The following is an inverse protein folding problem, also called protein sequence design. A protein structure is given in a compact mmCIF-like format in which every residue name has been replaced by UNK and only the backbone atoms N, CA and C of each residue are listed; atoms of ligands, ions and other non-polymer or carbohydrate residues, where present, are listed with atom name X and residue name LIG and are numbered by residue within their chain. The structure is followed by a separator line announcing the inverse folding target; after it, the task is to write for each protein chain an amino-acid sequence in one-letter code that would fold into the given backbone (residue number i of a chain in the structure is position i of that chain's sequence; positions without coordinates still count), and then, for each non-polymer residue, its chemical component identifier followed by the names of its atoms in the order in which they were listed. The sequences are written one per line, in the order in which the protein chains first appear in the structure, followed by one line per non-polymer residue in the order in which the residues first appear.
data_IF_402313777684
#
_entry.id   IF_402313777684
#
_cell.length_a   1.000
_cell.length_b   1.000
_cell.length_c   1.000
_cell.angle_alpha   90.00
_cell.angle_beta   90.00
_cell.angle_gamma   90.00
#
_symmetry.space_group_name_H-M   'P 1'
#
loop_
_entity.id
_entity.type
_entity.pdbx_description
1 polymer ?
#
# COMPACT_ATOMS: atom_id res chain seq x y z
N UNK A 1 6.85 -8.50 -25.61
CA UNK A 1 6.16 -9.81 -24.79
C UNK A 1 5.34 -10.16 -23.68
N UNK A 2 5.15 -9.29 -22.81
CA UNK A 2 4.15 -9.57 -21.60
C UNK A 2 2.55 -8.83 -21.96
N UNK A 3 2.85 -8.11 -22.89
CA UNK A 3 1.19 -7.67 -23.82
C UNK A 3 0.78 -8.57 -24.46
N UNK A 4 1.36 -9.54 -25.10
CA UNK A 4 1.23 -10.47 -26.45
C UNK A 4 -0.04 -10.83 -25.81
N UNK A 5 -0.90 -10.83 -27.11
CA UNK A 5 -2.42 -11.79 -27.10
C UNK A 5 -2.51 -13.04 -27.19
N UNK A 6 -1.34 -13.79 -27.83
CA UNK A 6 -0.90 -15.23 -28.26
C UNK A 6 -0.64 -15.93 -26.78
N UNK A 7 -1.85 -16.69 -26.76
CA UNK A 7 -1.98 -17.83 -25.64
C UNK A 7 -0.51 -18.48 -25.18
N UNK A 8 0.22 -19.15 -26.47
CA UNK A 8 1.34 -20.09 -25.99
C UNK A 8 2.35 -19.49 -25.62
N UNK A 9 2.79 -18.29 -26.09
CA UNK A 9 3.79 -16.72 -25.49
C UNK A 9 3.37 -16.48 -23.85
N UNK A 10 1.89 -16.11 -23.64
CA UNK A 10 1.41 -16.70 -22.42
C UNK A 10 1.51 -17.16 -21.28
N UNK A 11 1.40 -18.55 -21.94
CA UNK A 11 1.69 -19.78 -21.17
C UNK A 11 3.08 -20.07 -20.74
N UNK A 12 3.69 -19.93 -21.51
CA UNK A 12 5.30 -19.82 -21.63
C UNK A 12 5.99 -18.75 -20.55
N UNK A 13 5.31 -17.43 -20.59
CA UNK A 13 6.25 -16.67 -19.71
C UNK A 13 5.28 -16.81 -18.29
N UNK A 14 4.02 -17.35 -18.50
CA UNK A 14 3.52 -17.85 -16.93
C UNK A 14 4.42 -18.75 -16.39
N UNK A 15 4.82 -19.68 -16.69
CA UNK A 15 6.03 -20.90 -16.19
C UNK A 15 7.33 -20.64 -15.66
N UNK A 16 7.44 -19.16 -17.06
CA UNK A 16 9.11 -19.07 -16.80
C UNK A 16 9.73 -18.39 -15.84
N UNK A 17 8.28 -17.44 -15.20
CA UNK A 17 8.41 -16.52 -14.37
C UNK A 17 9.02 -16.88 -12.60
N UNK A 18 9.69 -16.91 -12.25
CA UNK A 18 10.26 -17.80 -10.90
C UNK A 18 10.75 -16.49 -10.00
N UNK A 19 10.61 -17.07 -8.44
CA UNK A 19 10.60 -16.23 -7.07
C UNK A 19 12.05 -15.10 -7.18
N UNK A 20 12.88 -15.78 -8.03
CA UNK A 20 14.10 -14.98 -8.51
C UNK A 20 14.30 -13.79 -8.99
N UNK A 21 13.34 -13.59 -9.99
CA UNK A 21 12.81 -12.64 -10.82
C UNK A 21 12.19 -11.93 -10.08
N UNK A 22 11.58 -11.99 -9.33
CA UNK A 22 10.40 -10.97 -8.57
C UNK A 22 11.44 -10.28 -7.76
N UNK A 23 12.62 -11.31 -6.97
CA UNK A 23 13.72 -10.83 -5.54
C UNK A 23 14.79 -9.68 -6.55
N UNK A 24 14.69 -10.11 -7.99
CA UNK A 24 15.89 -9.38 -8.76
C UNK A 24 15.15 -7.99 -8.84
N UNK A 25 14.32 -8.31 -9.93
CA UNK A 25 12.65 -6.79 -10.02
C UNK A 25 12.33 -5.64 -8.35
N UNK A 26 12.63 -6.56 -7.49
CA UNK A 26 12.22 -5.70 -6.36
C UNK A 26 13.37 -4.96 -5.56
N UNK A 27 14.82 -5.56 -6.03
CA UNK A 27 16.06 -5.07 -5.82
C UNK A 27 16.08 -3.69 -6.71
N UNK A 28 15.80 -3.77 -8.22
CA UNK A 28 15.70 -2.65 -8.87
C UNK A 28 15.08 -1.53 -8.23
N UNK A 29 13.86 -1.99 -8.56
CA UNK A 29 13.08 -1.17 -7.43
C UNK A 29 13.44 0.13 -6.64
N UNK A 30 13.91 -0.94 -5.41
CA UNK A 30 14.81 -0.87 -4.15
C UNK A 30 14.97 0.24 -4.29
N UNK A 31 16.76 -0.01 -5.58
CA UNK A 31 17.76 0.92 -5.43
C UNK A 31 17.56 2.36 -7.01
N UNK A 32 16.25 2.08 -7.46
CA UNK A 32 15.79 3.47 -8.31
C UNK A 32 15.06 4.44 -7.39
N UNK A 33 14.19 3.24 -5.95
CA UNK A 33 13.54 4.69 -5.03
C UNK A 33 14.58 5.08 -3.96
N UNK A 34 15.72 4.27 -3.76
CA UNK A 34 16.79 5.05 -3.13
C UNK A 34 17.45 6.19 -3.28
N UNK A 35 18.50 6.00 -4.43
CA UNK A 35 19.30 6.75 -5.32
C UNK A 35 19.01 8.09 -5.31
N UNK A 36 17.18 8.42 -5.95
CA UNK A 36 16.38 9.29 -6.51
C UNK A 36 17.40 10.11 -8.09
N UNK A 37 17.05 9.30 -9.21
CA UNK A 37 17.82 9.51 -10.43
C UNK A 37 18.15 10.98 -10.54
N UNK A 38 19.65 10.95 -10.58
CA UNK A 38 20.26 12.39 -10.57
C UNK A 38 20.07 12.93 -11.98
N UNK A 39 18.46 13.05 -12.22
CA UNK A 39 17.99 13.78 -13.13
C UNK A 39 18.86 14.06 -14.66
N UNK A 40 20.14 12.80 -14.51
CA UNK A 40 19.96 12.72 -16.28
C UNK A 40 19.42 11.82 -16.70
N UNK A 41 19.10 12.49 -18.06
CA UNK A 41 18.95 12.03 -19.37
C UNK A 41 18.64 9.98 -19.72
N UNK A 42 19.27 9.45 -19.02
CA UNK A 42 19.20 8.20 -19.45
C UNK A 42 18.91 7.28 -17.55
N UNK A 43 18.92 8.31 -16.97
CA UNK A 43 18.22 7.39 -15.49
C UNK A 43 16.84 7.72 -15.61
N UNK A 44 16.28 8.68 -16.47
CA UNK A 44 14.41 9.31 -16.15
C UNK A 44 14.17 8.06 -17.38
N UNK A 45 14.82 7.52 -18.46
CA UNK A 45 14.51 6.50 -19.54
C UNK A 45 14.34 5.00 -18.50
N UNK A 46 15.89 4.82 -17.98
CA UNK A 46 15.71 3.67 -17.47
C UNK A 46 13.92 3.81 -16.12
N UNK A 47 14.04 4.36 -15.78
CA UNK A 47 13.11 4.91 -14.34
C UNK A 47 11.74 4.63 -15.48
N UNK A 48 11.35 5.40 -16.47
CA UNK A 48 10.41 5.30 -17.14
C UNK A 48 10.42 3.72 -17.80
N UNK A 49 11.13 2.97 -18.59
CA UNK A 49 11.33 1.89 -18.80
C UNK A 49 10.70 0.72 -17.79
N UNK A 50 11.56 0.88 -16.40
CA UNK A 50 10.94 0.31 -15.36
C UNK A 50 9.59 0.45 -14.88
N UNK A 51 8.86 1.71 -14.60
CA UNK A 51 7.83 1.67 -14.73
C UNK A 51 6.57 1.06 -15.70
N UNK A 52 7.35 0.63 -16.97
CA UNK A 52 6.79 0.76 -17.95
C UNK A 52 6.40 -0.82 -17.80
N UNK A 53 7.58 -1.58 -17.51
CA UNK A 53 7.34 -3.35 -17.32
C UNK A 53 6.67 -3.51 -16.07
N UNK A 54 6.84 -2.65 -15.45
CA UNK A 54 5.86 -2.76 -14.31
C UNK A 54 4.83 -2.92 -14.09
N UNK A 55 4.02 -2.18 -14.96
CA UNK A 55 2.87 -1.89 -15.25
C UNK A 55 2.61 -3.11 -16.05
N UNK A 56 2.94 -3.46 -17.09
CA UNK A 56 2.73 -4.41 -18.36
C UNK A 56 2.46 -5.71 -17.50
N UNK A 57 3.60 -5.42 -16.35
CA UNK A 57 3.22 -7.23 -15.94
C UNK A 57 2.90 -7.41 -14.77
N UNK A 58 2.22 -6.43 -14.41
CA UNK A 58 1.04 -6.51 -12.73
C UNK A 58 -0.31 -6.76 -13.80
N UNK A 59 -0.50 -5.89 -14.58
CA UNK A 59 -1.61 -5.87 -15.60
C UNK A 59 -1.62 -7.04 -16.38
N UNK A 60 -0.54 -7.71 -16.86
CA UNK A 60 -0.64 -8.79 -17.75
C UNK A 60 -1.50 -10.42 -17.27
N UNK A 61 -1.65 -10.62 -16.19
CA UNK A 61 -2.51 -11.26 -15.71
C UNK A 61 -1.27 -13.11 -15.68
N UNK A 62 -0.38 -12.07 -15.84
CA UNK A 62 0.89 -13.62 -15.78
C UNK A 62 1.18 -14.40 -14.65
N UNK A 63 1.45 -13.54 -13.48
CA UNK A 63 1.89 -13.78 -12.37
C UNK A 63 0.65 -14.35 -11.66
N UNK A 64 1.21 -15.51 -10.87
CA UNK A 64 0.54 -16.56 -9.68
C UNK A 64 0.38 -15.57 -8.49
N UNK A 65 -0.56 -15.87 -7.99
CA UNK A 65 -0.99 -15.25 -6.48
C UNK A 65 0.25 -15.07 -5.49
N UNK A 66 1.05 -16.38 -6.26
CA UNK A 66 2.69 -16.47 -4.71
C UNK A 66 3.05 -15.80 -5.72
N UNK A 67 4.24 -15.61 -6.39
CA UNK A 67 5.12 -14.10 -7.24
C UNK A 67 4.63 -13.06 -6.72
N UNK A 68 3.11 -12.37 -7.24
CA UNK A 68 2.46 -11.33 -6.67
C UNK A 68 3.12 -11.05 -5.20
N UNK A 69 2.41 -12.39 -4.28
CA UNK A 69 2.78 -12.12 -2.37
C UNK A 69 4.49 -11.50 -2.90
N UNK A 70 5.65 -12.61 -3.16
CA UNK A 70 7.07 -12.34 -3.30
C UNK A 70 7.22 -11.28 -3.46
N UNK A 71 7.06 -10.76 -4.75
CA UNK A 71 7.19 -8.97 -4.91
C UNK A 71 6.56 -8.44 -4.13
N UNK A 72 5.78 -8.69 -3.80
CA UNK A 72 5.22 -7.12 -2.96
C UNK A 72 5.98 -7.42 -0.96
N UNK A 73 6.20 -8.66 -1.19
CA UNK A 73 6.55 -8.96 0.32
C UNK A 73 8.76 -8.44 0.31
N UNK A 74 9.11 -8.30 -0.94
CA UNK A 74 10.30 -8.41 -0.90
C UNK A 74 10.67 -6.72 -1.39
N UNK A 75 9.63 -6.10 -1.60
CA UNK A 75 9.32 -4.51 -1.92
C UNK A 75 8.89 -3.91 -0.14
N UNK A 76 8.32 -4.96 0.85
CA UNK A 76 8.03 -4.33 1.75
C UNK A 76 6.89 -3.80 2.37
N UNK A 77 5.73 -4.26 1.14
CA UNK A 77 4.68 -3.67 1.18
C UNK A 77 3.34 -4.71 0.59
N UNK A 78 4.16 -6.08 1.30
CA UNK A 78 2.61 -7.30 1.74
C UNK A 78 1.59 -7.16 2.00
N UNK A 79 0.82 -6.84 1.75
CA UNK A 79 -0.54 -6.93 2.50
C UNK A 79 -1.22 -8.29 3.21
N UNK A 80 -0.29 -9.75 2.56
CA UNK A 80 -0.40 -11.06 3.23
C UNK A 80 0.65 -11.08 4.27
N UNK A 81 1.60 -9.85 4.58
CA UNK A 81 2.77 -10.07 5.66
C UNK A 81 2.15 -10.09 6.87
N UNK A 82 2.44 -9.96 7.84
CA UNK A 82 2.14 -9.86 9.44
C UNK A 82 3.23 -8.46 9.79
N UNK A 83 2.73 -7.65 11.04
CA UNK A 83 3.69 -6.91 11.48
C UNK A 83 3.45 -5.19 10.89
N UNK A 84 4.12 -4.16 11.31
CA UNK A 84 3.83 -3.19 11.28
C UNK A 84 4.08 -2.54 9.47
N UNK A 85 2.86 -1.86 9.11
CA UNK A 85 2.48 -1.23 7.85
C UNK A 85 3.76 0.36 7.82
N UNK A 86 4.16 0.14 6.63
CA UNK A 86 5.52 1.04 6.44
C UNK A 86 4.35 2.24 6.40
N UNK A 87 4.79 3.91 7.02
CA UNK A 87 4.16 4.91 7.02
C UNK A 87 4.67 5.84 5.63
N UNK A 88 5.83 5.27 5.15
CA UNK A 88 6.37 5.66 3.83
C UNK A 88 6.38 5.09 2.96
N UNK A 89 6.05 4.76 1.52
CA UNK A 89 6.33 3.96 0.57
C UNK A 89 6.60 4.96 -0.21
N UNK A 90 7.95 4.73 -0.76
CA UNK A 90 8.31 5.59 -2.26
C UNK A 90 7.69 5.22 -3.53
N UNK A 91 7.88 6.03 -4.30
CA UNK A 91 6.67 6.06 -5.40
C UNK A 91 7.14 4.89 -6.65
N UNK A 92 8.40 3.92 -6.70
CA UNK A 92 7.96 3.51 -7.40
C UNK A 92 7.66 1.65 -6.37
N UNK A 93 7.68 1.37 -5.47
CA UNK A 93 7.03 0.90 -4.72
C UNK A 93 5.44 1.01 -4.21
N UNK A 94 4.88 2.10 -4.60
CA UNK A 94 3.82 2.34 -3.80
C UNK A 94 3.05 2.13 -5.21
N UNK A 95 3.67 2.13 -6.88
CA UNK A 95 3.09 2.15 -7.76
C UNK A 95 2.60 1.06 -8.33
N UNK A 96 3.37 -0.14 -7.91
CA UNK A 96 3.25 -2.02 -7.86
C UNK A 96 2.14 -2.02 -7.00
N UNK A 97 2.13 -1.62 -6.09
CA UNK A 97 1.20 -1.92 -4.71
C UNK A 97 0.07 -1.06 -5.10
N UNK A 98 -0.41 0.00 -5.69
CA UNK A 98 -1.42 0.21 -6.15
C UNK A 98 -2.53 -0.16 -7.00
N UNK A 99 -1.37 -0.96 -7.86
CA UNK A 99 -2.39 -1.39 -9.13
C UNK A 99 -2.38 -2.70 -8.94
N UNK A 100 -1.68 -3.50 -7.57
CA UNK A 100 -2.33 -4.90 -7.49
C UNK A 100 -3.32 -4.55 -6.24
N UNK A 101 -3.70 -3.94 -5.29
CA UNK A 101 -4.97 -2.95 -4.72
C UNK A 101 -6.00 -2.95 -5.42
N UNK A 102 -5.79 -1.75 -6.36
CA UNK A 102 -6.96 -1.91 -7.49
C UNK A 102 -7.59 -2.87 -8.67
N UNK A 103 -6.25 -3.33 -8.61
CA UNK A 103 -6.50 -4.67 -9.60
C UNK A 103 -8.23 -5.70 -9.10
N UNK A 104 -7.53 -5.53 -7.60
CA UNK A 104 -7.71 -6.65 -6.68
C UNK A 104 -9.64 -6.49 -6.19
N UNK A 105 -9.51 -5.30 -5.85
CA UNK A 105 -11.13 -4.14 -5.55
C UNK A 105 -11.87 -4.50 -6.87
N UNK A 106 -11.49 -3.75 -8.30
CA UNK A 106 -12.20 -3.97 -9.37
C UNK A 106 -12.79 -5.45 -9.69
N UNK A 107 -11.98 -6.55 -9.82
CA UNK A 107 -12.04 -7.99 -9.83
C UNK A 107 -13.39 -8.32 -8.79
N UNK A 108 -12.75 -7.88 -7.05
CA UNK A 108 -14.06 -7.98 -6.79
C UNK A 108 -15.28 -7.70 -6.51
N UNK A 109 -15.03 -6.05 -7.13
CA UNK A 109 -16.60 -5.59 -7.34
C UNK A 109 -17.18 -5.99 -8.05
N UNK A 110 -16.85 -6.54 -9.39
CA UNK A 110 -17.49 -7.65 -10.54
C UNK A 110 -18.09 -8.64 -9.62
N UNK A 111 -17.83 -9.18 -8.32
CA UNK A 111 -18.40 -10.38 -8.05
C UNK A 111 -19.59 -9.95 -7.01
N UNK A 112 -19.95 -8.56 -7.13
CA UNK A 112 -20.54 -7.83 -5.91
C UNK A 112 -19.75 -7.89 -4.40
N UNK A 113 -18.53 -8.25 -4.38
CA UNK A 113 -17.98 -8.09 -2.78
C UNK A 113 -17.26 -7.17 -3.21
N UNK A 114 -16.73 -6.07 -2.81
CA UNK A 114 -16.08 -4.85 -3.34
C UNK A 114 -14.47 -4.59 -1.78
N UNK A 115 -15.03 -5.55 -0.83
CA UNK A 115 -14.42 -5.84 0.76
C UNK A 115 -13.58 -6.91 0.75
N UNK A 116 -12.40 -6.19 -0.15
CA UNK A 116 -11.16 -7.15 -0.58
C UNK A 116 -10.52 -7.47 0.86
N UNK A 117 -10.03 -8.60 1.66
CA UNK A 117 -9.32 -8.84 2.37
C UNK A 117 -8.37 -8.40 2.73
N UNK A 118 -7.15 -8.15 1.38
CA UNK A 118 -6.23 -7.67 1.45
C UNK A 118 -5.95 -6.20 1.35
N UNK A 119 -6.98 -5.68 1.15
CA UNK A 119 -7.46 -4.32 1.16
C UNK A 119 -7.37 -3.63 2.68
N UNK A 120 -8.45 -4.62 3.17
CA UNK A 120 -9.15 -4.33 4.59
C UNK A 120 -8.13 -4.36 5.76
N UNK A 121 -6.50 -5.71 5.75
CA UNK A 121 -5.49 -5.68 5.98
C UNK A 121 -4.70 -4.95 6.00
N UNK A 122 -4.47 -4.11 4.81
CA UNK A 122 -3.57 -3.30 4.85
C UNK A 122 -3.99 -1.52 5.53
N UNK A 123 -5.06 -1.26 5.63
CA UNK A 123 -6.12 -0.57 6.89
C UNK A 123 -5.81 -0.67 7.96
N UNK A 124 -6.01 -1.97 8.42
CA UNK A 124 -5.72 -2.55 10.06
C UNK A 124 -4.36 -2.35 10.50
N UNK A 125 -3.37 -2.68 9.08
CA UNK A 125 -2.24 -2.74 9.77
C UNK A 125 -1.32 -1.43 9.46
N UNK A 126 -2.26 -0.63 8.63
CA UNK A 126 -1.85 1.06 8.79
C UNK A 126 -2.09 1.66 10.03
N UNK A 127 -3.49 1.86 10.47
CA UNK A 127 -4.09 2.35 12.02
C UNK A 127 -3.28 1.82 13.23
N UNK A 128 -3.02 0.08 12.94
CA UNK A 128 -2.27 -0.44 14.25
C UNK A 128 -0.47 -0.04 14.10
N UNK A 129 0.06 0.05 13.26
CA UNK A 129 1.10 1.42 13.33
C UNK A 129 1.18 2.44 13.64
N UNK A 130 0.06 3.66 13.26
CA UNK A 130 -0.13 4.50 14.12
C UNK A 130 -0.10 4.76 15.46
N UNK A 131 -1.11 3.49 16.10
CA UNK A 131 -0.94 3.20 17.45
C UNK A 131 -0.60 2.91 17.76
N UNK A 132 0.70 2.12 17.62
CA UNK A 132 1.82 1.67 18.16
C UNK A 132 2.87 2.88 18.28
N UNK A 133 3.08 3.66 17.09
CA UNK A 133 3.83 4.58 17.30
C UNK A 133 3.73 5.61 18.25
N UNK A 134 2.24 5.66 18.30
CA UNK A 134 1.45 6.90 19.22
C UNK A 134 1.79 6.14 20.88
N UNK A 135 1.38 5.27 21.04
CA UNK A 135 1.40 4.28 22.66
C UNK A 135 3.31 4.46 22.87
N UNK A 136 3.84 4.18 22.28
CA UNK A 136 5.46 4.14 22.29
C UNK A 136 5.85 5.63 22.98
N UNK A 137 5.37 6.71 21.93
CA UNK A 137 5.65 8.22 22.45
C UNK A 137 7.03 8.67 21.28
N UNK A 138 6.68 7.27 19.95
CA UNK A 138 8.02 7.96 19.26
C UNK A 138 8.06 9.79 19.10
N UNK A 139 8.98 9.93 18.73
CA UNK A 139 9.20 11.58 18.09
C UNK A 139 8.97 11.89 16.92
N UNK A 140 8.28 13.05 16.57
CA UNK A 140 8.03 13.21 15.31
C UNK A 140 9.17 13.03 14.13
N UNK A 141 10.62 13.45 14.66
CA UNK A 141 11.75 13.32 13.79
C UNK A 141 12.48 11.51 13.77
N UNK A 142 11.97 11.09 14.61
CA UNK A 142 12.14 9.29 14.42
C UNK A 142 10.78 8.04 13.87
N UNK A 143 10.11 9.23 13.28
CA UNK A 143 8.88 8.44 12.40
C UNK A 143 8.69 8.68 11.50
N UNK A 144 9.13 7.79 10.60
CA UNK A 144 9.07 7.99 8.94
C UNK A 144 7.34 9.29 8.57
N UNK A 145 7.42 9.84 8.16
CA UNK A 145 6.10 10.41 7.97
C UNK A 145 5.35 9.84 6.43
N UNK A 146 4.08 10.07 6.56
CA UNK A 146 3.34 9.65 5.83
C UNK A 146 3.07 10.53 4.13
N UNK A 147 3.82 9.71 3.74
CA UNK A 147 3.66 10.46 2.18
C UNK A 147 2.52 10.47 1.50
N UNK A 148 2.45 11.27 0.74
CA UNK A 148 0.93 12.00 0.27
C UNK A 148 -0.15 11.19 -1.03
N UNK A 149 0.97 10.61 -1.85
CA UNK A 149 0.58 9.61 -2.47
C UNK A 149 0.16 8.16 -1.40
N UNK A 150 0.90 7.91 -0.86
CA UNK A 150 0.21 6.20 0.13
C UNK A 150 -1.13 6.87 0.71
N UNK A 151 -1.16 8.22 1.44
CA UNK A 151 -2.97 8.38 1.56
C UNK A 151 -3.68 8.63 0.72
N UNK A 152 -3.78 9.07 -0.27
CA UNK A 152 -4.34 8.93 -1.64
C UNK A 152 -4.76 7.93 -1.84
N UNK A 153 -3.73 6.70 -1.78
CA UNK A 153 -4.09 5.33 -2.33
C UNK A 153 -5.22 5.01 -1.07
N UNK A 154 -4.75 5.06 0.03
CA UNK A 154 -5.35 4.27 1.18
C UNK A 154 -7.25 5.01 0.91
N UNK A 155 -7.39 6.31 0.67
CA UNK A 155 -8.31 6.84 1.15
C UNK A 155 -9.56 6.29 -0.76
N UNK A 156 -8.73 6.22 -1.35
CA UNK A 156 -9.25 5.26 -3.22
C UNK A 156 -9.39 4.21 -2.61
N UNK A 157 -8.80 3.56 -1.89
CA UNK A 157 -9.17 1.92 -1.35
C UNK A 157 -10.42 1.84 -0.50
N UNK A 158 -10.77 3.44 0.26
CA UNK A 158 -11.59 3.18 1.55
C UNK A 158 -13.10 3.37 0.90
N UNK A 159 -12.84 4.78 -0.46
CA UNK A 159 -13.97 4.70 -1.26
C UNK A 159 -14.86 3.40 -1.86
N UNK A 160 -13.79 2.61 -2.66
CA UNK A 160 -14.01 1.38 -2.83
C UNK A 160 -14.66 0.30 -2.68
N UNK A 161 -14.46 0.55 -1.22
CA UNK A 161 -15.29 -0.34 -0.01
C UNK A 161 -16.95 -0.41 -0.16
N UNK A 162 -17.50 -1.66 0.58
CA UNK A 162 -18.84 -1.64 1.09
C UNK A 162 -19.16 -0.21 1.78
N UNK A 163 -20.83 -0.43 2.15
CA UNK A 163 -20.61 0.55 3.38
C UNK A 163 -20.38 -0.16 4.80
N UNK A 164 -20.65 -1.68 4.89
CA UNK A 164 -20.00 -2.70 5.71
C UNK A 164 -18.54 -2.25 5.91
N UNK A 165 -18.09 -2.56 4.51
CA UNK A 165 -16.12 -2.48 5.08
C UNK A 165 -16.04 -1.05 5.81
N UNK A 166 -16.65 -0.06 5.32
CA UNK A 166 -16.43 1.72 5.21
C UNK A 166 -16.82 1.59 6.92
N UNK A 167 -17.72 0.87 7.40
CA UNK A 167 -18.12 1.37 8.84
C UNK A 167 -17.02 0.52 9.63
N UNK A 168 -16.37 -0.95 9.39
CA UNK A 168 -15.59 -1.43 9.82
C UNK A 168 -14.30 -1.11 10.11
N UNK A 169 -13.93 0.26 8.91
CA UNK A 169 -12.35 1.09 8.92
C UNK A 169 -12.88 2.27 9.91
N UNK A 170 -13.89 2.45 10.14
CA UNK A 170 -14.53 3.42 11.18
C UNK A 170 -14.62 3.65 12.21
N UNK A 171 -14.76 2.46 12.61
CA UNK A 171 -14.96 1.62 14.03
C UNK A 171 -13.84 1.61 14.52
N UNK A 172 -12.62 1.08 13.84
CA UNK A 172 -10.92 0.68 13.83
C UNK A 172 -10.83 1.78 14.21
N UNK A 173 -11.11 2.46 13.25
CA UNK A 173 -10.08 4.08 13.95
C UNK A 173 -10.53 4.91 15.12
N UNK A 174 -12.31 4.63 15.35
CA UNK A 174 -12.32 5.20 16.70
C UNK A 174 -12.02 4.55 18.04
N UNK A 175 -11.94 2.97 17.94
CA UNK A 175 -11.37 2.21 18.84
C UNK A 175 -9.86 2.64 19.06
N UNK A 176 -9.07 2.49 17.94
CA UNK A 176 -7.63 3.24 18.07
C UNK A 176 -7.67 4.21 19.11
N UNK A 177 -8.43 5.47 18.06
CA UNK A 177 -8.46 6.95 19.12
C UNK A 177 -8.53 6.79 20.33
N UNK A 178 -9.64 5.86 21.23
CA UNK A 178 -9.85 5.83 22.72
C UNK A 178 -9.06 5.12 23.24
N UNK A 179 -8.28 4.24 22.71
CA UNK A 179 -7.01 3.25 23.03
C UNK A 179 -5.89 4.61 23.53
N UNK A 180 -5.45 5.41 22.56
CA UNK A 180 -4.46 6.24 22.61
C UNK A 180 -4.27 6.96 23.48
N UNK A 181 -6.22 7.84 23.56
CA UNK A 181 -6.49 8.98 24.49
C UNK A 181 -6.19 8.17 26.08
N UNK A 182 -6.51 6.77 26.46
CA UNK A 182 -6.80 6.09 27.63
C UNK A 182 -5.41 5.98 28.07
N UNK A 183 -4.09 6.61 27.17
CA UNK A 183 -2.62 6.15 27.64
C UNK A 183 -1.90 7.70 26.98
N UNK A 184 -2.87 8.58 27.32
CA UNK A 184 -2.39 10.24 26.90
C UNK A 184 -0.98 10.47 27.63
N UNK A 185 -0.96 9.99 28.80
CA UNK A 185 0.26 10.18 29.59
C UNK A 185 1.49 9.89 28.85
N UNK A 186 1.66 9.21 28.38
CA UNK A 186 2.97 8.81 27.00
C UNK A 186 3.04 9.42 26.15
N UNK A 187 2.13 10.42 25.96
CA UNK A 187 1.88 11.44 24.55
C UNK A 187 2.33 12.75 25.71
N UNK A 188 2.26 13.06 26.42
CA UNK A 188 2.09 14.55 27.11
C UNK A 188 3.91 15.20 27.05
N UNK A 189 4.72 14.14 26.73
CA UNK A 189 6.23 14.73 26.26
C UNK A 189 6.38 15.41 24.60
N UNK A 190 6.02 15.26 23.92
CA UNK A 190 5.56 16.06 22.90
C UNK A 190 4.33 16.26 22.09
N UNK A 191 4.32 16.82 20.81
CA UNK A 191 3.30 17.30 20.62
C UNK A 191 2.81 15.97 19.69
N UNK A 192 1.49 15.77 19.68
CA UNK A 192 1.11 14.02 19.26
C UNK A 192 0.55 14.18 17.98
N UNK A 193 1.84 14.26 17.17
CA UNK A 193 1.56 14.25 15.47
C UNK A 193 0.99 13.00 14.74
N UNK A 194 1.21 11.80 15.52
CA UNK A 194 0.36 10.53 15.01
C UNK A 194 -0.94 10.56 15.55
N UNK A 195 -1.63 11.42 16.50
CA UNK A 195 -2.61 11.00 16.85
C UNK A 195 -3.18 12.69 15.94
N UNK A 196 -2.88 13.43 15.97
CA UNK A 196 -3.16 14.62 14.74
C UNK A 196 -3.52 14.24 13.34
N UNK A 197 -2.72 12.74 12.79
CA UNK A 197 -2.35 12.56 11.65
C UNK A 197 -3.95 11.38 11.88
N UNK A 198 -4.18 10.89 13.05
CA UNK A 198 -5.16 9.91 12.82
C UNK A 198 -6.44 10.43 13.05
N UNK A 199 -6.55 11.24 13.55
CA UNK A 199 -7.24 12.33 13.86
C UNK A 199 -7.95 13.46 12.11
N UNK A 200 -6.75 13.67 11.87
CA UNK A 200 -7.11 14.24 10.00
C UNK A 200 -7.80 12.80 8.97
N UNK A 201 -7.10 11.87 9.76
CA UNK A 201 -7.74 10.77 8.35
C UNK A 201 -9.29 10.81 9.18
N UNK A 202 -9.60 10.31 10.20
CA UNK A 202 -10.52 10.00 10.85
C UNK A 202 -11.62 11.50 10.10
N UNK A 203 -11.92 12.45 10.54
CA UNK A 203 -12.41 13.44 10.30
C UNK A 203 -12.51 13.55 8.49
N UNK A 204 -11.89 13.38 7.81
CA UNK A 204 -12.14 12.98 5.97
C UNK A 204 -12.71 11.84 5.99
N UNK A 205 -12.49 10.93 6.90
CA UNK A 205 -13.27 9.52 6.54
C UNK A 205 -14.79 9.82 6.78
N UNK A 206 -15.35 10.36 8.05
CA UNK A 206 -16.71 10.76 8.64
C UNK A 206 -17.31 11.58 7.55
N UNK A 207 -16.56 12.62 6.66
CA UNK A 207 -17.12 13.30 5.89
C UNK A 207 -17.42 12.55 4.23
N UNK A 208 -16.88 11.72 4.25
CA UNK A 208 -16.72 10.58 2.83
C UNK A 208 -17.90 9.77 3.46
N UNK A 209 -18.26 9.68 4.75
CA UNK A 209 -18.90 8.33 4.88
C UNK A 209 -20.20 8.55 4.75
N UNK A 210 -20.91 9.66 4.91
CA UNK A 210 -22.39 10.65 4.76
C UNK A 210 -22.84 11.24 3.20
N UNK A 211 -22.01 10.58 2.22
CA UNK A 211 -21.81 11.30 0.61
C UNK A 211 -22.35 9.36 0.46
N UNK A 212 -23.54 9.02 0.85
CA UNK A 212 -23.99 7.54 0.32
C UNK A 212 -25.29 8.60 -0.54
#
# INVERSE_FOLDING_TARGET
MLDSKNNFIRNYLSVSLTEQHMATLASIIKEVDKDGLKGTSEEEEFAAALYHFNHSLVTSDLQSPTLQNILLQQLGVSPFSEGPWPLYIHPQSLSVLSRFLLIWQHKASTQMDPDVPECLNVWERFVGTLKQNALQGILPGDAEDLNVEHLQLLLLIFHSFSEKGRRSILTLCVQTILDVTANLDSQLRCVPLLLARLLLVFDYLLHQYSKA
#
